data_IF_707587902085
#
_entry.id   IF_707587902085
#
_cell.length_a   1.000
_cell.length_b   1.000
_cell.length_c   1.000
_cell.angle_alpha   90.00
_cell.angle_beta   90.00
_cell.angle_gamma   90.00
#
_symmetry.space_group_name_H-M   'P 1'
#
loop_
_entity.id
_entity.type
_entity.pdbx_description
1 polymer ?
#
# COMPACT_ATOMS: atom_id res chain seq x y z
N UNK A 1 -9.49 -25.55 -1.18
CA UNK A 1 -10.92 -23.90 -1.22
C UNK A 1 -9.60 -23.33 -2.31
N UNK A 2 -10.71 -22.43 -3.16
CA UNK A 2 -10.06 -21.27 -3.75
C UNK A 2 -8.94 -20.51 -3.12
N UNK A 3 -7.98 -20.51 -3.13
CA UNK A 3 -6.54 -18.87 -2.43
C UNK A 3 -7.89 -17.89 -2.48
N UNK A 4 -7.93 -17.19 -1.13
CA UNK A 4 -8.14 -15.37 -0.90
C UNK A 4 -7.44 -14.71 -1.85
N UNK A 5 -8.39 -13.72 -1.88
CA UNK A 5 -7.48 -12.35 -2.95
C UNK A 5 -6.60 -11.53 -2.00
N UNK A 6 -5.51 -10.68 -2.07
CA UNK A 6 -5.26 -9.63 -1.86
C UNK A 6 -4.97 -8.38 -2.87
N UNK A 7 -5.49 -7.49 -1.94
CA UNK A 7 -6.01 -6.41 -2.90
C UNK A 7 -5.25 -5.43 -1.60
N UNK A 8 -4.17 -4.80 -2.06
CA UNK A 8 -3.42 -3.69 -1.93
C UNK A 8 -4.35 -2.07 -2.07
N UNK A 9 -3.72 -1.28 -1.35
CA UNK A 9 -4.49 0.31 -0.79
C UNK A 9 -2.60 0.53 -0.79
N UNK A 10 -2.85 1.43 -2.25
CA UNK A 10 -1.65 2.05 -2.07
C UNK A 10 -2.11 4.10 -2.58
N UNK A 11 -0.65 4.74 -2.81
CA UNK A 11 -1.18 6.35 -2.88
C UNK A 11 -0.17 7.25 -1.82
N UNK A 12 -0.59 8.55 -2.26
CA UNK A 12 0.86 9.24 -1.69
C UNK A 12 0.19 9.67 0.09
N UNK A 13 0.66 10.71 0.75
CA UNK A 13 0.29 10.54 2.34
C UNK A 13 -0.92 11.13 2.36
N UNK A 14 -1.71 10.89 3.21
CA UNK A 14 -3.23 11.82 3.53
C UNK A 14 -4.60 11.47 2.58
N UNK A 15 -3.80 10.33 1.40
CA UNK A 15 -4.95 9.45 0.61
C UNK A 15 -5.62 8.93 0.82
N UNK A 16 -5.67 8.35 2.03
CA UNK A 16 -7.51 7.73 3.28
C UNK A 16 -7.00 6.27 2.75
N UNK A 17 -5.93 5.77 2.54
CA UNK A 17 -5.43 4.32 2.92
C UNK A 17 -6.07 3.60 3.56
N UNK A 18 -5.48 3.69 4.48
CA UNK A 18 -5.90 3.29 6.16
C UNK A 18 -7.78 3.33 6.45
N UNK A 19 -8.00 4.60 6.22
CA UNK A 19 -9.23 4.70 6.30
C UNK A 19 -10.40 3.77 5.57
N UNK A 20 -9.77 3.52 4.08
CA UNK A 20 -10.75 3.10 2.84
C UNK A 20 -10.27 1.16 3.35
N UNK A 21 -9.08 1.01 3.91
CA UNK A 21 -9.42 -0.18 4.13
C UNK A 21 -9.95 -0.87 5.17
N UNK A 22 -10.01 0.24 5.98
CA UNK A 22 -10.45 -0.15 6.99
C UNK A 22 -12.10 -0.87 7.48
N UNK A 23 -12.52 0.48 6.12
CA UNK A 23 -14.14 0.66 5.73
C UNK A 23 -14.40 -0.44 5.40
N UNK A 24 -13.14 -1.31 4.55
CA UNK A 24 -13.81 -2.46 2.94
C UNK A 24 -14.00 -3.41 3.96
N UNK A 25 -12.82 -4.27 5.55
CA UNK A 25 -12.81 -4.83 6.35
C UNK A 25 -14.23 -4.82 7.43
N UNK A 26 -14.09 -3.99 7.38
CA UNK A 26 -15.74 -3.78 8.53
C UNK A 26 -16.83 -4.40 7.32
N UNK A 27 -16.85 -3.66 6.59
CA UNK A 27 -17.71 -4.26 5.13
C UNK A 27 -17.76 -5.32 4.94
N UNK A 28 -16.97 -5.99 4.91
CA UNK A 28 -16.77 -7.44 4.10
C UNK A 28 -16.80 -8.60 5.45
N UNK A 29 -16.79 -8.00 6.81
CA UNK A 29 -16.93 -8.63 8.31
C UNK A 29 -18.20 -8.83 8.42
N UNK A 30 -19.00 -7.82 8.35
CA UNK A 30 -20.80 -7.26 8.36
C UNK A 30 -21.17 -8.75 7.67
N UNK A 31 -20.31 -9.03 6.61
CA UNK A 31 -20.80 -9.95 5.34
C UNK A 31 -20.44 -11.43 5.71
N UNK A 32 -19.53 -11.53 6.55
CA UNK A 32 -19.33 -13.06 7.22
C UNK A 32 -18.31 -13.67 6.83
N UNK A 33 -17.48 -12.58 5.88
CA UNK A 33 -16.17 -12.73 4.75
C UNK A 33 -15.24 -12.72 5.93
N UNK A 34 -14.20 -14.08 6.23
CA UNK A 34 -12.87 -14.32 6.47
C UNK A 34 -11.80 -12.95 5.55
N UNK A 35 -11.38 -11.86 6.51
CA UNK A 35 -10.38 -10.79 6.17
C UNK A 35 -9.43 -10.71 6.93
N UNK A 36 -8.12 -10.22 6.66
CA UNK A 36 -7.01 -9.96 7.30
C UNK A 36 -6.13 -8.64 6.84
N UNK A 37 -6.59 -7.74 7.62
CA UNK A 37 -6.11 -6.19 7.56
C UNK A 37 -4.92 -5.81 7.96
N UNK A 38 -3.95 -5.66 7.07
CA UNK A 38 -2.40 -5.19 7.39
C UNK A 38 -1.65 -4.30 6.52
N UNK A 39 -0.54 -3.93 7.32
CA UNK A 39 -0.07 -2.68 6.42
C UNK A 39 1.51 -2.74 6.43
N UNK A 40 2.26 -2.08 5.90
CA UNK A 40 3.56 -1.93 6.22
C UNK A 40 3.68 -0.57 5.89
N UNK A 41 5.06 -0.78 6.61
CA UNK A 41 5.91 -1.16 7.64
C UNK A 41 5.52 -1.52 8.79
N UNK A 42 4.96 -2.89 9.38
CA UNK A 42 4.55 -3.68 10.03
C UNK A 42 3.96 -4.76 10.06
N UNK A 43 2.68 -4.73 11.24
CA UNK A 43 1.55 -6.28 10.70
C UNK A 43 2.15 -7.47 11.77
N UNK A 44 3.64 -7.66 12.09
CA UNK A 44 4.40 -8.89 13.03
C UNK A 44 4.84 -8.29 14.35
N UNK A 45 4.97 -8.86 14.94
CA UNK A 45 6.61 -8.16 16.31
C UNK A 45 7.51 -7.88 15.60
N UNK A 46 8.38 -8.29 14.50
CA UNK A 46 9.36 -8.18 14.11
C UNK A 46 8.83 -7.05 12.96
N UNK A 47 8.25 -7.03 12.45
CA UNK A 47 7.84 -5.95 11.38
C UNK A 47 7.45 -4.45 11.74
N UNK A 48 7.17 -4.68 13.43
CA UNK A 48 6.34 -3.83 14.24
C UNK A 48 7.51 -2.92 15.21
N UNK A 49 8.73 -3.65 15.32
CA UNK A 49 10.21 -3.24 15.92
C UNK A 49 11.08 -2.46 14.45
N UNK A 50 10.74 -3.00 13.64
CA UNK A 50 11.12 -2.48 11.83
C UNK A 50 10.74 -0.83 11.81
N UNK A 51 9.95 -0.95 11.87
CA UNK A 51 8.37 0.56 11.90
C UNK A 51 9.14 1.44 12.73
N UNK A 52 9.35 1.30 13.97
CA UNK A 52 9.18 2.04 15.28
C UNK A 52 10.94 2.56 14.42
N UNK A 53 11.56 1.79 13.89
CA UNK A 53 13.05 2.43 13.74
C UNK A 53 13.14 3.21 12.28
N UNK A 54 12.26 3.19 11.16
CA UNK A 54 11.76 3.61 10.34
C UNK A 54 11.09 4.86 10.57
N UNK A 55 10.57 4.92 11.36
CA UNK A 55 9.87 6.06 11.83
C UNK A 55 9.79 6.76 12.68
N UNK A 56 10.89 6.72 13.66
CA UNK A 56 11.54 7.49 14.56
C UNK A 56 12.36 8.85 13.94
N UNK A 57 11.68 9.79 14.20
CA UNK A 57 11.91 10.95 13.46
C UNK A 57 13.45 11.32 13.82
N UNK A 58 13.98 10.86 14.82
CA UNK A 58 15.23 11.06 15.06
C UNK A 58 16.48 10.20 14.31
N UNK A 59 15.97 9.08 14.02
CA UNK A 59 16.71 8.14 13.76
C UNK A 59 17.28 8.83 12.45
N UNK A 60 18.53 8.66 11.94
CA UNK A 60 19.67 9.15 10.76
C UNK A 60 19.85 7.73 9.63
N UNK A 61 18.77 7.31 8.89
CA UNK A 61 18.68 6.44 8.38
C UNK A 61 19.19 6.53 6.76
N UNK A 62 20.76 5.96 6.36
CA UNK A 62 20.89 6.04 4.98
C UNK A 62 19.48 5.11 3.98
N UNK A 63 19.65 5.99 2.51
CA UNK A 63 18.37 5.15 1.19
C UNK A 63 19.14 3.21 1.37
N UNK A 64 19.76 3.44 1.66
CA UNK A 64 19.97 1.60 1.10
C UNK A 64 19.35 0.91 2.38
N UNK A 65 19.92 1.48 3.13
CA UNK A 65 19.58 0.77 4.92
C UNK A 65 17.89 0.90 4.90
N UNK A 66 17.59 1.90 4.83
CA UNK A 66 15.86 2.47 5.06
C UNK A 66 15.15 0.88 3.96
N UNK A 67 15.90 1.48 2.80
CA UNK A 67 14.91 0.19 1.31
C UNK A 67 15.09 -0.85 2.72
N UNK A 68 15.96 -1.74 2.82
CA UNK A 68 16.63 -3.15 3.41
C UNK A 68 15.37 -3.24 4.59
N UNK A 69 15.49 -2.39 5.70
CA UNK A 69 14.51 -2.59 6.28
C UNK A 69 13.14 -2.74 6.02
N UNK A 70 12.61 -1.52 5.69
CA UNK A 70 11.58 -2.14 4.27
C UNK A 70 10.96 -3.61 3.82
N UNK A 71 12.50 -4.21 3.25
CA UNK A 71 12.18 -5.60 2.86
C UNK A 71 11.92 -6.41 3.68
N UNK A 72 12.79 -6.21 5.18
CA UNK A 72 12.63 -7.69 6.37
C UNK A 72 11.32 -6.93 6.95
N UNK A 73 10.61 -6.18 6.77
CA UNK A 73 9.23 -5.65 7.61
C UNK A 73 8.61 -6.84 6.09
N UNK A 74 8.65 -6.49 5.09
CA UNK A 74 7.56 -6.97 3.80
C UNK A 74 7.73 -8.46 4.18
N UNK A 75 9.02 -8.98 3.89
CA UNK A 75 9.50 -10.84 4.20
C UNK A 75 8.84 -11.02 5.13
N UNK A 76 8.84 -10.77 6.43
CA UNK A 76 8.12 -11.07 7.63
C UNK A 76 6.80 -11.11 7.38
N UNK A 77 6.24 -10.48 7.23
CA UNK A 77 4.77 -9.79 6.84
C UNK A 77 3.97 -10.82 5.83
N UNK A 78 4.61 -11.12 4.69
CA UNK A 78 4.12 -11.71 3.75
C UNK A 78 4.46 -13.63 3.87
N UNK A 79 5.24 -13.72 5.23
CA UNK A 79 5.44 -15.08 5.35
C UNK A 79 5.09 -15.49 6.37
N UNK A 80 4.68 -14.80 7.47
CA UNK A 80 3.76 -14.88 8.76
C UNK A 80 2.35 -14.69 8.72
N UNK A 81 1.73 -13.86 7.59
CA UNK A 81 0.69 -13.30 7.99
C UNK A 81 -0.34 -13.52 6.14
N UNK A 82 0.29 -12.52 5.26
CA UNK A 82 -0.63 -12.64 3.85
C UNK A 82 -0.79 -14.66 3.10
N UNK A 83 0.68 -15.09 3.31
CA UNK A 83 0.63 -16.31 2.64
C UNK A 83 -0.33 -17.07 3.75
N UNK A 84 -0.43 -17.35 4.81
CA UNK A 84 -1.16 -18.19 5.62
C UNK A 84 -2.69 -17.94 5.41
N UNK A 85 -3.24 -16.43 5.34
CA UNK A 85 -4.61 -15.96 4.92
C UNK A 85 -5.25 -16.27 3.83
N UNK A 86 -4.29 -16.30 3.03
CA UNK A 86 -4.72 -16.64 1.56
C UNK A 86 -4.67 -17.98 0.70
N UNK A 87 -3.88 -18.53 1.75
CA UNK A 87 -3.95 -20.35 1.45
C UNK A 87 -5.43 -20.47 2.05
N UNK A 88 -5.90 -20.12 3.58
CA UNK A 88 -7.19 -20.74 3.74
C UNK A 88 -8.16 -19.88 3.66
N UNK A 89 -8.29 -19.30 2.32
CA UNK A 89 -9.16 -18.61 1.42
C UNK A 89 -9.65 -17.01 1.87
N UNK A 90 -8.60 -16.28 3.06
CA UNK A 90 -9.37 -15.15 3.86
C UNK A 90 -8.71 -13.77 2.20
N UNK A 91 -9.73 -12.90 2.44
CA UNK A 91 -9.74 -11.49 1.82
C UNK A 91 -8.21 -10.71 2.60
N UNK A 92 -7.58 -10.88 1.97
CA UNK A 92 -6.29 -10.12 2.46
C UNK A 92 -6.03 -8.58 2.21
N UNK A 93 -6.59 -7.44 3.10
CA UNK A 93 -6.60 -6.04 2.52
C UNK A 93 -5.00 -5.31 3.16
N UNK A 94 -4.32 -5.15 2.41
CA UNK A 94 -2.98 -4.28 2.67
C UNK A 94 -3.11 -2.70 2.47
N UNK A 95 -2.61 -2.12 3.38
CA UNK A 95 -2.02 -0.51 3.74
C UNK A 95 -0.36 -0.07 3.01
N UNK A 96 0.16 0.13 2.06
CA UNK A 96 0.90 -0.19 1.18
C UNK A 96 1.98 -1.51 0.71
N UNK A 97 2.62 -1.42 -0.15
CA UNK A 97 3.46 -2.66 -0.66
C UNK A 97 4.62 -2.07 -2.15
N UNK A 98 4.26 -2.91 -2.89
CA UNK A 98 5.15 -2.79 -3.99
C UNK A 98 5.09 -1.03 -4.30
N UNK A 99 4.28 -0.27 -4.85
CA UNK A 99 4.37 0.88 -5.30
C UNK A 99 4.93 2.01 -4.24
N UNK A 100 4.88 1.77 -3.07
CA UNK A 100 5.20 2.32 -1.90
C UNK A 100 6.70 2.40 -2.37
N UNK A 101 7.72 1.46 -1.96
CA UNK A 101 9.03 0.94 -2.55
C UNK A 101 9.41 1.98 -3.22
N UNK A 102 8.65 1.69 -4.79
CA UNK A 102 9.30 2.10 -5.80
C UNK A 102 8.94 4.14 -5.87
N UNK A 103 7.94 4.55 -5.20
CA UNK A 103 7.72 5.56 -4.95
C UNK A 103 8.89 6.03 -4.40
N UNK A 104 9.07 5.71 -2.89
CA UNK A 104 9.57 6.38 -1.67
C UNK A 104 11.35 6.13 -2.01
N UNK A 105 11.68 4.92 -1.69
CA UNK A 105 13.12 4.29 -2.09
C UNK A 105 13.84 4.44 -3.47
N UNK A 106 12.80 4.25 -4.94
CA UNK A 106 12.91 4.74 -5.90
C UNK A 106 13.12 5.94 -6.32
N UNK A 107 12.17 6.70 -6.27
CA UNK A 107 11.92 8.19 -7.28
C UNK A 107 12.17 8.92 -6.08
N UNK A 108 12.06 8.69 -5.01
CA UNK A 108 11.97 9.41 -3.69
C UNK A 108 13.75 9.93 -3.36
N UNK A 109 14.08 8.69 -2.75
CA UNK A 109 15.77 8.49 -2.55
C UNK A 109 16.68 8.34 -3.82
N UNK A 110 15.95 7.93 -4.66
CA UNK A 110 17.36 7.75 -5.88
C UNK A 110 17.51 6.46 -5.90
N UNK A 111 17.43 5.26 -5.61
CA UNK A 111 17.78 3.78 -5.58
C UNK A 111 17.70 3.45 -7.03
N UNK A 112 18.41 2.65 -7.48
CA UNK A 112 18.17 2.07 -9.03
C UNK A 112 16.53 1.12 -8.76
N UNK A 113 16.38 1.46 -9.82
CA UNK A 113 14.58 0.31 -9.73
C UNK A 113 14.86 -1.48 -9.99
N UNK A 114 15.90 -1.56 -10.52
CA UNK A 114 16.55 -3.03 -10.73
C UNK A 114 17.22 -3.62 -9.05
N UNK A 115 17.48 -2.49 -8.34
CA UNK A 115 17.84 -3.07 -6.90
C UNK A 115 17.03 -3.38 -6.26
N UNK A 116 15.81 -2.42 -6.22
CA UNK A 116 14.39 -2.35 -5.28
C UNK A 116 13.70 -3.78 -5.79
N UNK A 117 13.56 -3.65 -7.33
CA UNK A 117 12.68 -5.13 -7.95
C UNK A 117 13.47 -6.40 -7.44
N UNK A 118 14.76 -6.60 -7.39
CA UNK A 118 15.66 -8.20 -6.93
C UNK A 118 15.37 -7.82 -5.29
N UNK A 119 15.62 -6.85 -4.22
CA UNK A 119 15.18 -6.87 -2.86
C UNK A 119 13.63 -7.40 -3.22
N UNK A 120 12.54 -6.69 -3.64
CA UNK A 120 10.95 -6.85 -3.48
C UNK A 120 10.90 -8.41 -3.77
N UNK A 121 11.92 -9.05 -4.84
CA UNK A 121 11.45 -10.68 -5.69
C UNK A 121 11.79 -11.25 -3.85
N UNK A 122 13.27 -11.00 -3.36
CA UNK A 122 13.58 -11.69 -2.28
C UNK A 122 12.62 -11.80 -1.23
N UNK A 123 11.86 -10.62 -1.09
CA UNK A 123 10.88 -10.38 0.42
C UNK A 123 9.70 -10.95 -0.10
N UNK A 124 9.40 -10.95 -1.01
CA UNK A 124 7.75 -11.32 -1.31
C UNK A 124 7.40 -12.70 -1.33
N UNK A 125 9.11 -13.19 -2.59
CA UNK A 125 9.02 -14.70 -4.00
C UNK A 125 7.95 -15.22 -4.25
N UNK A 126 7.46 -13.98 -4.99
CA UNK A 126 6.79 -13.92 -6.38
C UNK A 126 5.37 -13.76 -5.67
N UNK A 127 5.05 -13.52 -4.76
CA UNK A 127 3.27 -12.81 -4.33
C UNK A 127 3.10 -11.83 -5.19
N UNK A 128 2.18 -11.71 -5.89
CA UNK A 128 1.63 -10.59 -6.71
C UNK A 128 0.58 -10.47 -6.08
N UNK A 129 -0.26 -8.98 -6.09
CA UNK A 129 -1.76 -8.84 -5.42
C UNK A 129 -2.39 -8.95 -6.83
N UNK A 130 -3.56 -8.89 -6.43
CA UNK A 130 -5.01 -9.62 -7.37
C UNK A 130 -5.47 -7.81 -7.74
N UNK A 131 -4.99 -7.49 -6.98
CA UNK A 131 -5.53 -5.69 -7.21
C UNK A 131 -4.91 -4.44 -6.77
N UNK A 132 -3.90 -3.44 -7.21
CA UNK A 132 -3.61 -2.52 -6.52
C UNK A 132 -4.67 -1.18 -6.35
N UNK A 133 -5.05 -0.68 -5.47
CA UNK A 133 -6.03 0.08 -5.34
C UNK A 133 -5.10 1.64 -5.36
N UNK A 134 -4.85 2.32 -6.34
CA UNK A 134 -4.60 3.59 -6.17
C UNK A 134 -5.26 4.98 -6.58
N UNK A 135 -5.19 4.96 -4.83
CA UNK A 135 -5.85 6.61 -4.25
C UNK A 135 -5.32 7.53 -4.73
N UNK A 136 -5.69 8.61 -5.30
CA UNK A 136 -4.99 10.13 -6.21
C UNK A 136 -5.82 11.03 -5.25
N UNK A 137 -5.35 11.60 -5.24
CA UNK A 137 -5.69 13.35 -4.68
C UNK A 137 -4.55 14.06 -4.99
N UNK A 138 -4.74 15.52 -4.92
CA UNK A 138 -4.04 16.52 -5.12
C UNK A 138 -2.76 16.55 -4.01
N UNK A 139 -1.76 16.77 -3.90
CA UNK A 139 -0.44 17.03 -3.19
C UNK A 139 -0.52 17.42 -1.72
N UNK A 140 -0.99 18.83 -1.91
CA UNK A 140 -1.53 19.85 -0.99
C UNK A 140 -2.70 19.52 -0.01
N UNK A 141 -3.65 18.70 -0.58
CA UNK A 141 -4.92 18.44 0.06
C UNK A 141 -4.30 16.99 1.37
N UNK A 142 -3.73 16.13 0.22
CA UNK A 142 -3.47 15.13 1.22
C UNK A 142 -2.45 15.52 2.08
N UNK A 143 -1.35 16.20 1.81
CA UNK A 143 -0.18 17.01 3.35
C UNK A 143 -0.78 17.60 4.01
N UNK A 144 -1.77 18.32 3.77
CA UNK A 144 -2.74 18.85 4.97
C UNK A 144 -3.49 18.03 5.95
N UNK A 145 -4.18 17.15 5.56
CA UNK A 145 -4.57 16.23 6.35
C UNK A 145 -3.76 15.03 6.90
N UNK A 146 -2.68 15.42 6.34
CA UNK A 146 -1.65 14.20 7.00
C UNK A 146 -1.31 15.25 8.64
N UNK A 147 -0.97 16.49 8.32
CA UNK A 147 -0.47 17.29 9.53
C UNK A 147 -1.68 17.67 10.53
N UNK A 148 -3.14 17.41 10.07
CA UNK A 148 -4.14 17.38 11.16
C UNK A 148 -4.52 16.02 11.95
N UNK A 149 -3.21 15.10 11.61
CA UNK A 149 -3.36 13.60 12.27
C UNK A 149 -2.33 13.90 13.35
N UNK A 150 -1.62 14.93 13.28
CA UNK A 150 -0.69 15.11 15.13
C UNK A 150 0.80 15.04 14.59
N UNK A 151 1.52 14.18 15.82
CA UNK A 151 2.76 14.44 14.91
C UNK A 151 3.64 13.59 13.91
N UNK A 152 4.39 14.57 13.01
CA UNK A 152 4.70 14.11 11.82
C UNK A 152 6.02 12.99 11.94
N UNK A 153 5.78 11.96 11.25
CA UNK A 153 6.98 10.83 11.55
C UNK A 153 8.08 11.22 10.51
N UNK A 154 9.10 10.27 10.59
CA UNK A 154 10.00 10.93 9.53
C UNK A 154 9.81 10.79 8.21
N UNK A 155 9.42 10.13 7.68
CA UNK A 155 8.75 10.03 6.04
C UNK A 155 7.83 11.57 5.79
N UNK A 156 7.36 11.50 6.81
CA UNK A 156 6.52 12.62 6.52
C UNK A 156 6.93 13.91 7.08
N UNK A 157 8.04 14.22 7.38
CA UNK A 157 9.06 15.17 7.66
C UNK A 157 9.42 15.68 6.32
N UNK A 158 9.91 15.05 5.59
CA UNK A 158 10.47 14.92 4.25
C UNK A 158 9.94 16.81 3.54
N UNK A 159 11.20 17.19 2.55
CA UNK A 159 10.16 18.05 2.13
C UNK A 159 8.96 17.86 1.01
N UNK A 160 8.91 19.52 0.74
CA UNK A 160 7.66 19.18 -0.47
C UNK A 160 7.62 18.73 -1.34
N UNK A 161 9.28 19.29 -2.24
CA UNK A 161 9.52 18.39 -3.49
C UNK A 161 9.74 17.20 -3.18
N UNK A 162 10.24 16.65 -2.26
CA UNK A 162 10.43 14.64 -1.94
C UNK A 162 8.82 14.27 -2.34
N UNK A 163 7.68 15.20 -2.00
CA UNK A 163 6.59 14.47 -1.78
C UNK A 163 5.96 15.15 -2.97
N UNK A 164 6.37 15.68 -3.74
CA UNK A 164 5.69 16.00 -5.16
C UNK A 164 6.53 15.13 -6.18
N UNK A 165 7.77 14.64 -5.90
CA UNK A 165 8.54 13.88 -6.72
C UNK A 165 7.66 12.12 -6.17
N UNK A 166 6.86 11.94 -5.42
CA UNK A 166 6.46 10.86 -4.75
C UNK A 166 5.27 10.87 -5.93
N UNK A 167 4.69 11.92 -5.72
CA UNK A 167 3.17 11.71 -5.73
C UNK A 167 2.85 11.70 -7.54
N UNK A 168 3.87 12.45 -8.08
CA UNK A 168 4.12 12.47 -9.52
C UNK A 168 4.52 10.92 -9.90
N UNK A 169 5.18 10.21 -8.99
CA UNK A 169 5.75 8.82 -9.24
C UNK A 169 4.70 8.22 -9.56
N UNK A 170 3.87 8.11 -8.13
CA UNK A 170 2.69 7.37 -8.47
C UNK A 170 0.99 7.45 -9.54
N UNK A 171 1.33 8.46 -10.08
CA UNK A 171 0.63 8.75 -11.71
C UNK A 171 1.14 8.42 -12.64
N UNK A 172 2.36 8.01 -12.58
CA UNK A 172 3.39 7.45 -13.55
C UNK A 172 3.47 6.02 -13.99
N UNK A 173 2.81 5.20 -12.38
CA UNK A 173 2.76 3.87 -12.18
C UNK A 173 0.86 3.35 -12.91
N UNK A 174 0.22 4.54 -12.66
CA UNK A 174 -0.93 4.15 -13.41
C UNK A 174 -0.93 3.41 -14.80
N UNK A 175 0.02 4.28 -15.63
CA UNK A 175 -0.17 4.22 -16.76
C UNK A 175 -0.07 2.61 -17.51
N UNK A 176 -0.01 2.69 -18.67
CA UNK A 176 -0.40 1.06 -19.11
C UNK A 176 1.47 0.31 -19.45
N UNK A 177 2.01 1.57 -19.35
CA UNK A 177 3.35 1.51 -19.80
C UNK A 177 4.27 0.97 -18.97
N UNK A 178 4.05 1.76 -17.54
CA UNK A 178 4.59 0.93 -16.49
C UNK A 178 4.38 0.03 -15.81
N UNK A 179 2.69 -0.20 -16.15
CA UNK A 179 2.29 -1.60 -15.99
C UNK A 179 2.71 -3.07 -16.06
N UNK A 180 2.68 -2.61 -17.60
CA UNK A 180 3.74 -3.80 -18.13
C UNK A 180 5.07 -3.86 -18.35
N UNK A 181 5.54 -3.24 -17.73
CA UNK A 181 6.88 -3.71 -17.26
C UNK A 181 7.07 -4.02 -15.72
N UNK A 182 5.93 -3.96 -14.96
CA UNK A 182 6.30 -4.21 -13.12
C UNK A 182 4.94 -5.06 -13.54
N UNK A 183 4.94 -6.53 -13.94
CA UNK A 183 3.99 -7.63 -13.79
C UNK A 183 3.70 -7.78 -11.99
N UNK A 184 4.99 -7.51 -11.58
CA UNK A 184 5.07 -7.85 -9.46
C UNK A 184 4.21 -7.01 -9.12
N UNK A 185 3.70 -5.88 -9.91
CA UNK A 185 2.90 -5.04 -8.80
C UNK A 185 1.43 -5.37 -9.06
N UNK A 186 1.19 -6.41 -10.22
CA UNK A 186 -0.37 -6.42 -10.23
C UNK A 186 -0.96 -5.72 -10.89
N UNK A 187 -2.60 -5.99 -11.29
CA UNK A 187 -3.43 -4.79 -12.21
C UNK A 187 -3.34 -3.41 -10.95
N UNK A 188 -3.51 -2.59 -11.62
CA UNK A 188 -3.60 -0.94 -10.66
C UNK A 188 -4.44 -0.51 -11.36
N UNK A 189 -5.40 0.06 -10.02
CA UNK A 189 -6.70 0.53 -10.88
C UNK A 189 -6.73 2.21 -9.98
N UNK A 190 -6.74 2.96 -10.30
CA UNK A 190 -7.08 4.59 -9.94
C UNK A 190 -8.26 4.66 -9.08
N UNK A 191 -7.91 4.92 -7.94
CA UNK A 191 -9.39 5.16 -7.32
C UNK A 191 -9.08 6.85 -7.04
N UNK A 192 -9.94 7.85 -7.42
CA UNK A 192 -10.22 9.03 -7.15
C UNK A 192 -10.51 9.30 -5.24
N UNK A 193 -9.73 10.01 -4.70
CA UNK A 193 -9.71 10.44 -3.42
C UNK A 193 -10.09 11.37 -2.71
N UNK A 194 -10.60 12.29 -3.85
CA UNK A 194 -11.72 13.82 -3.58
C UNK A 194 -12.62 13.23 -2.61
N UNK A 195 -13.29 13.93 -1.80
CA UNK A 195 -14.73 14.07 -1.16
C UNK A 195 -14.84 13.77 0.42
N UNK A 196 -15.70 12.69 0.25
CA UNK A 196 -16.32 12.37 1.70
C UNK A 196 -15.70 11.04 1.91
N UNK A 197 -15.29 11.00 2.95
CA UNK A 197 -15.04 9.00 3.01
C UNK A 197 -16.33 8.05 2.84
N UNK A 198 -17.38 8.71 2.58
CA UNK A 198 -18.44 7.39 1.88
C UNK A 198 -18.22 7.34 0.63
N UNK A 199 -18.41 8.54 -0.05
CA UNK A 199 -18.16 8.94 -1.54
C UNK A 199 -16.48 8.06 -2.22
N UNK A 200 -15.61 8.35 -1.48
CA UNK A 200 -14.59 7.01 -1.93
C UNK A 200 -15.13 5.85 -1.55
N UNK A 201 -15.23 5.27 -0.48
CA UNK A 201 -15.73 3.87 -0.17
C UNK A 201 -16.35 3.77 -1.19
N UNK A 202 -17.68 4.28 -1.84
CA UNK A 202 -18.63 3.34 -3.17
C UNK A 202 -17.94 3.22 -4.31
N UNK A 203 -16.56 4.42 -4.83
CA UNK A 203 -15.67 4.46 -5.60
C UNK A 203 -15.21 2.83 -5.80
N UNK A 204 -14.71 2.79 -4.19
CA UNK A 204 -13.83 1.38 -3.79
C UNK A 204 -14.78 -0.01 -4.32
N UNK A 205 -16.08 0.10 -3.61
CA UNK A 205 -16.60 -0.76 -4.11
C UNK A 205 -16.90 -0.94 -5.52
N UNK A 206 -17.40 -0.17 -5.85
CA UNK A 206 -17.64 -0.19 -7.45
C UNK A 206 -16.54 -0.72 -8.24
N UNK A 207 -14.99 -0.38 -8.25
CA UNK A 207 -13.89 -0.82 -8.63
C UNK A 207 -14.41 -2.78 -8.33
N UNK A 208 -14.43 -2.79 -7.19
CA UNK A 208 -14.19 -4.16 -6.61
C UNK A 208 -15.51 -5.02 -6.94
N UNK A 209 -16.22 -4.59 -7.30
CA UNK A 209 -17.42 -5.18 -7.37
C UNK A 209 -17.22 -5.75 -9.08
N UNK A 210 -16.81 -4.47 -10.12
CA UNK A 210 -16.48 -4.70 -11.53
C UNK A 210 -16.06 -5.90 -11.93
N UNK A 211 -14.94 -6.17 -10.56
CA UNK A 211 -14.02 -6.87 -10.69
C UNK A 211 -14.03 -8.63 -10.54
N UNK A 212 -15.00 -8.64 -9.00
CA UNK A 212 -15.75 -9.43 -8.41
C UNK A 212 -16.70 -9.18 -7.73
N UNK A 213 -18.22 -9.43 -9.03
CA UNK A 213 -19.17 -9.12 -8.25
C UNK A 213 -19.93 -10.35 -7.70
N UNK A 214 -19.53 -11.89 -7.33
CA UNK A 214 -19.76 -12.53 -6.42
C UNK A 214 -19.24 -11.86 -5.08
N UNK A 215 -17.93 -11.80 -4.95
CA UNK A 215 -17.66 -11.24 -3.60
C UNK A 215 -17.33 -10.15 -3.11
N UNK A 216 -18.23 -8.97 -3.68
CA UNK A 216 -18.33 -8.12 -3.66
C UNK A 216 -19.23 -7.72 -4.42
N UNK A 217 -20.85 -7.63 -3.68
CA UNK A 217 -21.85 -7.26 -4.56
C UNK A 217 -22.02 -5.89 -4.91
N UNK A 218 -22.62 -4.91 -5.29
CA UNK A 218 -22.86 -3.85 -5.61
C UNK A 218 -23.84 -3.25 -4.73
N UNK A 219 -23.75 -1.77 -4.11
CA UNK A 219 -24.67 -1.89 -3.20
C UNK A 219 -26.17 -1.72 -4.36
#
# INVERSE_FOLDING_TARGET
MARGLLVVFEGPEGAGKSTQLRLLADWLGARGRDVVAVREPGGTIIGDEIRRILLDPNADIVPRSEALLFMASRAQLVEREIRPALESGATVLLDRFFLSTYAYQGVGRGIPEADLRAANTIATQGLVPDLTLLLTMPVAAGLARAIDRGERDRMERADLEFHERVARAFEAFATREWQEGHPECGPIVLVDANGTQPAVFDRVLGTLHTRWPGTFPGL
#
